data_IF_428917128901
#
_entry.id   IF_428917128901
#
_cell.length_a   1.000
_cell.length_b   1.000
_cell.length_c   1.000
_cell.angle_alpha   90.00
_cell.angle_beta   90.00
_cell.angle_gamma   90.00
#
_symmetry.space_group_name_H-M   'P 1'
#
loop_
_entity.id
_entity.type
_entity.pdbx_description
1 polymer ?
#
# COMPACT_ATOMS: atom_id res chain seq x y z
N UNK A 1 50.18 31.73 -26.23
CA UNK A 1 48.82 31.33 -26.29
C UNK A 1 48.57 30.50 -27.84
N UNK A 2 48.97 29.30 -27.92
CA UNK A 2 49.46 28.79 -29.11
C UNK A 2 47.93 28.64 -30.27
N UNK A 3 47.48 29.14 -31.15
CA UNK A 3 46.36 28.77 -31.89
C UNK A 3 45.70 27.21 -31.63
N UNK A 4 46.33 26.26 -31.79
CA UNK A 4 46.09 24.96 -31.38
C UNK A 4 45.74 24.88 -29.85
N UNK A 5 46.63 25.52 -29.10
CA UNK A 5 45.81 25.40 -27.88
C UNK A 5 44.53 26.14 -27.40
N UNK A 6 43.66 27.04 -28.03
CA UNK A 6 42.80 27.58 -28.21
C UNK A 6 41.67 26.91 -29.17
N UNK A 7 42.14 26.32 -30.13
CA UNK A 7 41.21 24.91 -30.96
C UNK A 7 40.46 23.97 -30.05
N UNK A 8 41.65 23.27 -29.26
CA UNK A 8 41.53 22.45 -28.22
C UNK A 8 40.79 22.54 -27.00
N UNK A 9 41.03 24.00 -26.78
CA UNK A 9 40.03 24.29 -25.34
C UNK A 9 38.56 24.20 -26.10
N UNK A 10 38.08 24.54 -27.07
CA UNK A 10 36.65 25.31 -28.09
C UNK A 10 36.08 23.46 -28.15
N UNK A 11 36.89 22.58 -28.74
CA UNK A 11 36.92 21.30 -28.71
C UNK A 11 36.58 20.48 -27.62
N UNK A 12 37.18 20.85 -26.54
CA UNK A 12 36.86 20.08 -25.38
C UNK A 12 35.57 20.38 -24.45
N UNK A 13 35.33 21.69 -24.60
CA UNK A 13 34.11 22.56 -24.28
C UNK A 13 32.83 22.16 -25.29
N UNK A 14 32.80 21.74 -26.25
CA UNK A 14 32.20 21.56 -26.93
C UNK A 14 31.38 20.20 -26.18
N UNK A 15 32.47 19.22 -26.43
CA UNK A 15 32.14 17.78 -26.07
C UNK A 15 31.98 17.79 -24.57
N UNK A 16 32.25 18.55 -23.85
CA UNK A 16 31.45 18.42 -22.47
C UNK A 16 30.16 18.81 -22.47
N UNK A 17 29.73 19.97 -23.16
CA UNK A 17 28.40 20.23 -23.31
C UNK A 17 27.61 19.26 -23.82
N UNK A 18 28.26 18.21 -24.86
CA UNK A 18 27.18 16.90 -25.69
C UNK A 18 27.11 16.04 -24.46
N UNK A 19 28.06 16.09 -23.96
CA UNK A 19 28.44 14.68 -23.00
C UNK A 19 27.05 15.14 -21.90
N UNK A 20 27.08 16.32 -21.45
CA UNK A 20 25.96 16.65 -20.39
C UNK A 20 24.48 17.11 -20.78
N UNK A 21 24.88 17.43 -22.24
CA UNK A 21 23.34 17.11 -22.99
C UNK A 21 23.11 15.90 -22.89
N UNK A 22 23.82 14.66 -23.72
CA UNK A 22 23.56 13.43 -23.51
C UNK A 22 22.77 12.93 -22.58
N UNK A 23 23.40 13.09 -21.02
CA UNK A 23 23.80 12.17 -19.80
C UNK A 23 21.91 13.27 -19.35
N UNK A 24 21.68 14.02 -19.12
CA UNK A 24 20.69 14.98 -19.25
C UNK A 24 19.50 14.34 -20.08
N UNK A 25 19.44 13.94 -21.06
CA UNK A 25 18.82 13.74 -22.13
C UNK A 25 18.27 12.02 -21.65
N UNK A 26 19.02 11.45 -21.14
CA UNK A 26 19.38 9.83 -20.90
C UNK A 26 18.64 9.77 -19.30
N UNK A 27 18.71 10.99 -18.45
CA UNK A 27 17.97 11.06 -17.11
C UNK A 27 16.50 11.20 -17.16
N UNK A 28 16.17 12.55 -17.87
CA UNK A 28 14.94 13.16 -18.00
C UNK A 28 13.94 12.21 -18.33
N UNK A 29 13.69 11.53 -19.30
CA UNK A 29 12.64 10.16 -19.94
C UNK A 29 12.43 9.57 -19.01
N UNK A 30 13.45 8.98 -18.04
CA UNK A 30 12.97 7.67 -16.93
C UNK A 30 12.16 8.30 -15.84
N UNK A 31 12.88 9.34 -15.31
CA UNK A 31 12.19 10.76 -14.33
C UNK A 31 10.27 10.93 -14.73
N UNK A 32 10.49 11.21 -16.17
CA UNK A 32 8.51 11.76 -15.92
C UNK A 32 8.36 10.59 -16.23
N UNK A 33 8.08 9.40 -16.81
CA UNK A 33 7.51 8.13 -16.52
C UNK A 33 7.32 8.07 -15.38
N UNK A 34 8.34 7.79 -14.34
CA UNK A 34 8.18 7.36 -12.39
C UNK A 34 7.69 8.64 -12.00
N UNK A 35 7.39 10.14 -12.47
CA UNK A 35 7.00 11.07 -11.99
C UNK A 35 4.97 11.11 -12.03
N UNK A 36 4.79 10.25 -13.53
CA UNK A 36 3.21 9.86 -13.70
C UNK A 36 2.53 8.98 -12.98
N UNK A 37 3.22 7.87 -12.94
CA UNK A 37 3.35 6.33 -12.41
C UNK A 37 3.30 6.92 -10.83
N UNK A 38 4.18 7.52 -9.96
CA UNK A 38 3.99 8.15 -8.65
C UNK A 38 2.98 8.87 -8.73
N UNK A 39 2.44 9.51 -9.13
CA UNK A 39 1.38 10.68 -9.09
C UNK A 39 -0.18 9.96 -9.23
N UNK A 40 0.04 8.66 -9.97
CA UNK A 40 -1.21 8.10 -10.06
C UNK A 40 -1.89 7.07 -8.25
N UNK A 41 -0.06 7.00 -8.41
CA UNK A 41 -0.08 6.17 -6.89
C UNK A 41 -0.51 6.64 -5.47
N UNK A 42 -0.24 7.95 -5.91
CA UNK A 42 -0.83 9.01 -4.52
C UNK A 42 -2.16 8.95 -4.76
N UNK A 43 -2.41 8.61 -5.83
CA UNK A 43 -3.85 9.41 -5.69
C UNK A 43 -4.69 8.10 -5.01
N UNK A 44 -4.14 6.72 -5.48
CA UNK A 44 -4.67 5.51 -5.65
C UNK A 44 -3.79 5.40 -4.19
N UNK A 45 -3.17 5.79 -2.83
CA UNK A 45 -2.95 5.78 -1.58
C UNK A 45 -4.28 6.31 -0.83
N UNK A 46 -4.27 7.77 -1.44
CA UNK A 46 -5.01 8.57 -1.27
C UNK A 46 -6.98 7.96 -0.88
N UNK A 47 -7.15 7.66 -1.81
CA UNK A 47 -8.73 6.88 -2.10
C UNK A 47 -8.65 5.56 -1.30
N UNK A 48 -7.75 4.59 -1.08
CA UNK A 48 -7.62 3.56 -0.45
C UNK A 48 -7.73 4.03 0.83
N UNK A 49 -6.80 4.94 1.63
CA UNK A 49 -6.93 5.39 3.08
C UNK A 49 -8.66 6.10 3.63
N UNK A 50 -9.25 6.59 2.61
CA UNK A 50 -10.66 6.98 2.69
C UNK A 50 -11.12 5.90 2.95
N UNK A 51 -11.47 5.27 2.01
CA UNK A 51 -11.93 3.88 2.02
C UNK A 51 -11.86 3.21 3.27
N UNK A 52 -10.79 2.76 3.47
CA UNK A 52 -10.56 2.01 5.03
C UNK A 52 -10.96 2.83 5.76
N UNK A 53 -10.74 3.96 5.70
CA UNK A 53 -11.24 5.09 7.57
C UNK A 53 -12.92 4.83 7.22
N UNK A 54 -14.00 5.13 6.10
CA UNK A 54 -14.91 5.05 5.95
C UNK A 54 -15.35 3.47 6.15
N UNK A 55 -14.38 2.37 6.12
CA UNK A 55 -14.78 1.32 6.12
C UNK A 55 -14.62 1.01 7.90
N UNK A 56 -13.57 1.27 8.52
CA UNK A 56 -13.26 1.10 9.68
C UNK A 56 -14.71 1.92 10.76
N UNK A 57 -15.16 3.07 10.00
CA UNK A 57 -15.85 3.79 11.12
C UNK A 57 -17.36 3.16 10.86
N UNK A 58 -17.83 2.91 9.84
CA UNK A 58 -19.03 1.86 9.49
C UNK A 58 -19.14 0.58 10.33
N UNK A 59 -18.07 -0.15 10.32
CA UNK A 59 -17.72 -1.58 10.93
C UNK A 59 -17.94 -1.17 12.59
N UNK A 60 -16.87 -0.29 13.01
CA UNK A 60 -17.59 0.48 14.73
C UNK A 60 -18.74 0.70 15.03
N UNK A 61 -19.38 1.69 14.15
CA UNK A 61 -20.56 2.09 14.51
C UNK A 61 -21.23 0.81 14.91
N UNK A 62 -21.81 -0.35 13.23
CA UNK A 62 -22.50 -1.16 13.15
C UNK A 62 -21.82 -2.03 14.77
N UNK A 63 -20.87 -2.18 14.82
CA UNK A 63 -20.60 -2.84 16.23
C UNK A 63 -20.87 -2.19 17.45
N UNK A 64 -21.19 -1.25 17.56
CA UNK A 64 -21.54 -0.67 18.84
C UNK A 64 -23.12 -0.93 18.71
N UNK A 65 -23.72 -0.19 18.11
CA UNK A 65 -25.12 -0.91 18.08
C UNK A 65 -25.55 -1.83 18.21
N UNK A 66 -24.41 -2.58 17.62
CA UNK A 66 -25.09 -4.55 17.97
C UNK A 66 -24.77 -4.89 19.81
N UNK A 67 -23.32 -3.87 20.42
CA UNK A 67 -23.19 -4.49 21.41
C UNK A 67 -24.36 -3.43 22.45
N UNK A 68 -25.24 -2.33 22.09
CA UNK A 68 -26.36 -1.37 22.72
C UNK A 68 -27.56 -2.11 22.46
N UNK A 69 -27.64 -3.55 21.67
CA UNK A 69 -29.17 -4.20 21.21
C UNK A 69 -29.55 -3.01 20.41
N UNK A 70 -29.19 -2.45 19.68
CA UNK A 70 -29.77 -1.83 18.40
C UNK A 70 -29.62 -2.53 16.88
N UNK A 71 -29.31 -3.76 16.97
CA UNK A 71 -29.18 -4.08 15.55
C UNK A 71 -29.86 -3.52 14.63
N UNK A 72 -31.12 -3.63 14.71
CA UNK A 72 -32.19 -3.18 14.02
C UNK A 72 -31.98 -1.44 13.08
N UNK A 73 -31.22 -1.12 14.27
CA UNK A 73 -30.65 0.37 12.82
C UNK A 73 -29.57 0.22 12.15
N UNK A 74 -28.70 -1.18 11.95
CA UNK A 74 -27.50 -1.09 11.09
C UNK A 74 -28.21 -1.75 9.59
N UNK A 75 -29.76 -1.35 9.08
CA UNK A 75 -29.90 -1.96 8.17
C UNK A 75 -29.34 -1.33 6.93
N UNK A 76 -28.86 0.14 7.10
CA UNK A 76 -28.47 1.28 6.41
C UNK A 76 -26.66 1.17 6.28
N UNK A 77 -26.52 0.19 7.47
CA UNK A 77 -24.57 0.64 7.40
C UNK A 77 -24.13 -0.55 6.90
N UNK A 78 -25.38 -1.82 7.25
CA UNK A 78 -25.23 -3.05 6.65
C UNK A 78 -24.40 -3.16 4.77
N UNK A 79 -25.44 -2.24 4.33
CA UNK A 79 -25.72 -1.83 2.40
C UNK A 79 -24.03 -1.30 2.65
N UNK A 80 -24.33 -0.09 3.41
CA UNK A 80 -22.46 0.76 3.28
C UNK A 80 -21.10 -0.02 3.43
N UNK A 81 -21.56 -0.86 4.64
CA UNK A 81 -20.23 -2.02 4.87
C UNK A 81 -19.94 -2.81 3.43
N UNK A 82 -21.18 -3.38 3.03
CA UNK A 82 -20.85 -4.19 1.91
C UNK A 82 -20.33 -3.35 0.62
N UNK A 83 -21.38 -2.18 -0.04
CA UNK A 83 -20.32 -1.37 -0.45
C UNK A 83 -18.91 -0.94 -0.57
N UNK A 84 -18.58 -0.46 0.69
CA UNK A 84 -17.20 -0.35 1.47
C UNK A 84 -16.16 -1.19 0.83
N UNK A 85 -16.80 -2.46 1.30
CA UNK A 85 -15.84 -3.91 1.55
C UNK A 85 -16.02 -4.30 -0.21
N UNK A 86 -16.63 -4.16 -0.74
CA UNK A 86 -16.45 -4.52 -2.96
C UNK A 86 -15.38 -3.78 -3.24
N UNK A 87 -15.84 -2.36 -2.49
CA UNK A 87 -14.85 -1.10 -3.07
C UNK A 87 -13.64 -1.15 -2.84
N UNK A 88 -12.93 -1.72 -1.78
CA UNK A 88 -11.48 -2.12 -1.46
C UNK A 88 -10.87 -3.26 -1.75
N UNK A 89 -11.76 -4.31 -2.33
CA UNK A 89 -11.47 -5.38 -3.50
C UNK A 89 -11.32 -4.97 -4.68
N UNK A 90 -11.86 -4.06 -4.86
CA UNK A 90 -11.62 -3.41 -6.50
C UNK A 90 -10.03 -2.78 -6.49
N UNK A 91 -9.80 -1.89 -5.54
CA UNK A 91 -8.53 -1.11 -5.82
C UNK A 91 -7.17 -1.91 -4.84
N UNK A 92 -7.68 -3.08 -4.16
CA UNK A 92 -6.44 -4.24 -4.05
C UNK A 92 -6.05 -4.68 -5.12
N UNK A 93 -4.95 -5.61 -4.83
CA UNK A 93 -3.96 -6.20 -5.87
C UNK A 93 -4.54 -7.92 -4.87
N UNK A 94 -5.30 -8.65 -5.47
CA UNK A 94 -5.63 -9.84 -4.97
C UNK A 94 -4.70 -10.88 -4.83
N UNK A 95 -3.26 -10.94 -5.65
CA UNK A 95 -2.18 -11.60 -6.37
C UNK A 95 -1.01 -11.07 -4.99
N UNK A 96 -0.88 -9.96 -4.11
CA UNK A 96 -0.04 -9.43 -3.43
C UNK A 96 -0.52 -10.29 -2.36
N UNK A 97 0.35 -10.63 -1.56
CA UNK A 97 0.48 -11.11 0.23
C UNK A 97 -0.22 -10.25 1.14
N UNK A 98 -0.07 -9.01 1.00
CA UNK A 98 -0.47 -8.13 1.90
C UNK A 98 -2.13 -7.62 1.68
N UNK A 99 -2.25 -7.19 0.28
CA UNK A 99 -3.96 -7.18 -0.27
C UNK A 99 -4.88 -8.73 0.10
N UNK A 100 -4.46 -9.45 0.21
CA UNK A 100 -4.60 -11.04 0.06
C UNK A 100 -5.16 -10.75 1.77
N UNK A 101 -4.24 -10.65 2.43
CA UNK A 101 -4.39 -10.55 3.91
C UNK A 101 -5.37 -9.61 4.43
N UNK A 102 -5.29 -8.35 4.30
CA UNK A 102 -6.38 -7.23 4.06
C UNK A 102 -7.68 -7.50 3.73
N UNK A 103 -7.97 -8.56 2.44
CA UNK A 103 -9.20 -8.59 1.82
C UNK A 103 -9.76 -9.78 2.68
N UNK A 104 -8.63 -10.68 3.52
CA UNK A 104 -9.18 -12.01 4.14
C UNK A 104 -9.83 -11.67 5.55
N UNK A 105 -8.81 -11.07 6.14
CA UNK A 105 -9.44 -9.87 7.42
C UNK A 105 -10.07 -9.31 7.03
N UNK A 106 -10.90 -8.29 6.42
CA UNK A 106 -11.79 -7.43 5.76
C UNK A 106 -13.39 -8.63 5.68
N UNK A 107 -12.94 -8.97 5.57
CA UNK A 107 -14.20 -10.44 5.29
C UNK A 107 -14.60 -10.99 6.31
N UNK A 108 -13.61 -11.58 7.57
CA UNK A 108 -13.86 -11.86 8.47
C UNK A 108 -14.65 -10.82 9.60
N UNK A 109 -14.59 -9.94 9.18
CA UNK A 109 -14.91 -8.14 9.84
C UNK A 109 -16.14 -8.46 9.63
N UNK A 110 -16.68 -8.70 8.42
CA UNK A 110 -18.17 -8.23 7.76
C UNK A 110 -19.06 -9.52 8.24
N UNK A 111 -18.09 -10.52 7.94
CA UNK A 111 -19.41 -11.64 8.39
C UNK A 111 -19.75 -11.93 9.87
N UNK A 112 -18.45 -11.55 10.85
CA UNK A 112 -19.13 -11.56 12.18
C UNK A 112 -19.61 -10.63 12.36
N UNK A 113 -19.42 -9.24 11.79
CA UNK A 113 -20.83 -8.04 11.89
C UNK A 113 -22.43 -8.83 11.13
N UNK A 114 -22.14 -9.32 10.34
CA UNK A 114 -23.41 -9.54 9.55
C UNK A 114 -23.98 -10.90 10.33
N UNK A 115 -23.46 -11.93 10.79
CA UNK A 115 -23.84 -12.58 11.03
C UNK A 115 -23.98 -12.90 12.82
N UNK A 116 -24.15 -11.77 13.59
CA UNK A 116 -24.41 -11.51 14.65
C UNK A 116 -25.75 -12.55 15.03
N UNK A 117 -24.88 -13.04 15.72
CA UNK A 117 -25.77 -14.30 17.06
C UNK A 117 -25.48 -13.69 18.45
N UNK A 118 -26.12 -13.21 19.14
CA UNK A 118 -26.42 -12.49 20.83
C UNK A 118 -25.21 -13.57 21.50
N UNK A 119 -24.83 -14.49 21.18
CA UNK A 119 -23.50 -15.61 21.98
C UNK A 119 -22.31 -15.25 21.41
N UNK A 120 -21.90 -14.71 20.24
CA UNK A 120 -20.55 -13.83 20.03
C UNK A 120 -19.89 -13.02 21.34
N UNK A 121 -18.51 -13.36 21.60
CA UNK A 121 -18.35 -11.95 22.45
C UNK A 121 -17.96 -10.81 21.91
N UNK A 122 -18.39 -9.34 22.53
CA UNK A 122 -17.92 -8.33 21.30
C UNK A 122 -16.06 -7.94 21.61
N UNK A 123 -15.53 -8.80 22.96
CA UNK A 123 -14.37 -8.90 22.73
C UNK A 123 -13.70 -10.03 21.48
N UNK A 124 -14.16 -10.59 20.76
CA UNK A 124 -13.91 -11.35 19.59
C UNK A 124 -13.94 -10.28 18.41
N UNK A 125 -14.74 -9.47 18.42
CA UNK A 125 -15.24 -8.80 17.26
C UNK A 125 -14.16 -7.22 17.05
N UNK A 126 -13.75 -7.00 18.72
CA UNK A 126 -12.42 -6.19 19.22
C UNK A 126 -10.90 -6.33 18.20
N UNK A 127 -11.02 -7.69 18.35
CA UNK A 127 -9.58 -8.44 17.81
C UNK A 127 -9.52 -7.76 16.64
N UNK A 128 -10.72 -8.19 15.53
CA UNK A 128 -10.53 -8.29 14.11
C UNK A 128 -10.24 -6.86 13.96
N UNK A 129 -10.52 -6.08 14.23
CA UNK A 129 -10.48 -4.89 13.65
C UNK A 129 -8.92 -4.47 14.11
N UNK A 130 -8.99 -4.55 14.95
CA UNK A 130 -7.35 -4.34 15.16
C UNK A 130 -6.30 -4.87 14.15
N UNK A 131 -6.33 -6.45 13.73
CA UNK A 131 -5.89 -7.05 13.06
C UNK A 131 -5.64 -6.03 11.45
N UNK A 132 -7.28 -5.89 11.18
CA UNK A 132 -7.83 -5.09 9.75
C UNK A 132 -6.54 -3.86 9.72
N UNK A 133 -7.05 -2.89 10.48
CA UNK A 133 -6.05 -1.80 10.93
C UNK A 133 -4.72 -2.03 10.86
N UNK A 134 -4.07 -3.04 11.57
CA UNK A 134 -2.49 -3.32 11.40
C UNK A 134 -2.62 -3.63 9.67
N UNK A 135 -3.37 -4.09 9.13
CA UNK A 135 -2.95 -4.90 7.56
C UNK A 135 -2.94 -3.61 7.13
N UNK A 136 -4.12 -2.60 6.85
CA UNK A 136 -4.25 -1.80 6.05
C UNK A 136 -3.03 -0.51 6.68
N UNK A 137 -2.20 -0.15 7.69
CA UNK A 137 -1.56 0.62 7.92
C UNK A 137 0.11 0.25 7.33
N UNK A 138 0.09 -1.09 7.45
CA UNK A 138 1.31 -2.00 6.56
C UNK A 138 0.89 -1.39 5.20
N UNK A 139 -0.10 -1.51 4.25
CA UNK A 139 -0.19 -1.32 3.04
C UNK A 139 0.14 0.13 2.53
N UNK A 140 -0.32 1.16 3.32
CA UNK A 140 -0.69 2.81 3.14
C UNK A 140 0.95 2.95 3.66
N UNK A 141 1.75 2.51 4.42
CA UNK A 141 2.94 3.28 5.13
C UNK A 141 3.89 2.50 3.82
N UNK A 142 4.00 1.21 3.57
CA UNK A 142 4.60 0.33 2.46
C UNK A 142 4.55 1.21 1.05
N UNK A 143 3.37 1.57 0.47
CA UNK A 143 3.24 2.35 -0.65
C UNK A 143 3.86 3.84 -0.77
N UNK A 144 3.30 4.23 0.42
CA UNK A 144 4.20 5.36 0.46
C UNK A 144 5.49 5.52 0.75
N UNK A 145 6.53 4.89 1.16
CA UNK A 145 7.93 4.45 1.21
C UNK A 145 8.72 4.01 -0.31
N UNK A 146 7.51 3.08 -0.87
CA UNK A 146 7.69 2.46 -2.36
C UNK A 146 8.10 3.83 -3.12
N UNK A 147 6.65 4.79 -3.26
CA UNK A 147 7.12 6.21 -3.84
C UNK A 147 8.22 6.80 -4.03
N UNK A 148 8.58 6.84 -2.42
CA UNK A 148 10.07 7.74 -2.32
C UNK A 148 10.76 7.45 -2.50
N UNK A 149 11.05 5.37 -2.62
CA UNK A 149 12.67 5.24 -2.93
C UNK A 149 12.35 5.40 -4.67
N UNK A 150 11.49 5.14 -5.21
CA UNK A 150 11.22 5.08 -7.03
C UNK A 150 11.14 6.76 -7.53
N UNK A 151 10.68 7.71 -6.65
CA UNK A 151 11.31 9.09 -6.86
C UNK A 151 12.52 9.00 -6.76
N UNK A 152 13.37 8.85 -5.67
CA UNK A 152 14.37 8.83 -5.76
C UNK A 152 15.85 8.12 -6.71
N UNK A 153 14.95 7.12 -7.13
CA UNK A 153 16.18 6.25 -7.92
C UNK A 153 15.44 6.45 -9.43
N UNK A 154 14.25 6.99 -9.75
CA UNK A 154 14.25 7.38 -11.21
C UNK A 154 13.93 6.20 -11.74
N UNK A 155 13.34 5.26 -11.02
CA UNK A 155 12.96 4.11 -11.86
C UNK A 155 12.27 3.36 -10.71
N UNK A 156 11.10 2.00 -11.34
CA UNK A 156 10.66 1.06 -10.42
C UNK A 156 11.74 0.50 -9.63
N UNK A 157 11.09 0.03 -8.69
CA UNK A 157 11.43 -0.60 -7.44
C UNK A 157 11.64 -2.39 -7.32
N UNK A 158 12.47 -3.25 -7.91
CA UNK A 158 12.06 -4.63 -8.06
C UNK A 158 11.17 -5.07 -6.93
N UNK A 159 10.72 -6.67 -7.59
CA UNK A 159 9.93 -7.17 -6.44
C UNK A 159 10.46 -7.01 -5.15
N UNK A 160 11.85 -8.24 -4.82
CA UNK A 160 12.43 -7.92 -3.39
C UNK A 160 12.42 -7.31 -2.91
N UNK A 161 12.52 -5.93 -3.57
CA UNK A 161 12.72 -4.25 -2.76
C UNK A 161 11.79 -4.29 -2.13
N UNK A 162 10.40 -4.33 -3.02
CA UNK A 162 8.46 -3.89 -2.80
C UNK A 162 8.94 -5.19 -1.08
N UNK A 163 9.01 -6.34 -1.31
CA UNK A 163 8.83 -7.50 -0.19
C UNK A 163 9.70 -6.94 0.67
N UNK A 164 10.53 -6.56 0.68
CA UNK A 164 11.56 -5.71 1.93
C UNK A 164 10.96 -4.50 2.56
N UNK A 165 10.57 -4.30 1.36
CA UNK A 165 9.95 -2.65 1.89
C UNK A 165 8.47 -3.20 3.11
N UNK A 166 7.64 -4.35 2.75
CA UNK A 166 6.71 -4.46 3.46
C UNK A 166 7.11 -5.33 4.61
N UNK A 167 7.83 -5.83 4.65
CA UNK A 167 8.23 -6.66 5.87
C UNK A 167 8.94 -5.80 7.00
N UNK A 168 9.65 -4.74 5.84
CA UNK A 168 10.52 -3.95 7.08
C UNK A 168 9.25 -2.82 7.93
N UNK A 169 8.26 -2.11 7.29
CA UNK A 169 7.07 -1.78 7.62
C UNK A 169 6.42 -2.58 8.58
N UNK A 170 6.36 -3.83 8.17
CA UNK A 170 4.91 -4.56 8.67
C UNK A 170 6.01 -5.16 10.39
N UNK A 171 6.97 -5.27 10.69
CA UNK A 171 7.98 -5.58 12.09
C UNK A 171 8.08 -4.42 12.80
N UNK A 172 8.27 -3.01 11.85
CA UNK A 172 8.19 -1.54 12.49
C UNK A 172 7.12 -1.12 13.03
N UNK A 173 5.71 -1.60 12.76
CA UNK A 173 4.71 -1.63 13.19
C UNK A 173 4.17 -2.28 14.38
N UNK A 174 4.23 -3.76 14.37
CA UNK A 174 4.11 -4.63 15.26
C UNK A 174 4.76 -5.84 14.75
N UNK A 175 5.56 -6.69 15.22
CA UNK A 175 6.29 -7.84 15.51
C UNK A 175 5.46 -8.71 15.31
N UNK A 176 4.57 -8.64 16.60
CA UNK A 176 3.52 -9.78 17.00
C UNK A 176 2.61 -10.06 15.98
N UNK A 177 2.07 -8.97 15.26
CA UNK A 177 0.88 -8.90 14.02
C UNK A 177 1.59 -9.52 13.03
N UNK A 178 3.09 -9.03 12.67
CA UNK A 178 3.56 -9.59 11.48
C UNK A 178 4.18 -10.95 11.46
N UNK A 179 4.47 -11.45 12.98
CA UNK A 179 4.56 -12.71 13.14
C UNK A 179 3.57 -13.61 12.74
N UNK A 180 2.55 -13.48 13.44
CA UNK A 180 1.09 -13.75 13.09
C UNK A 180 0.11 -13.57 11.77
N UNK A 181 0.13 -12.71 11.23
CA UNK A 181 -0.85 -12.54 10.29
C UNK A 181 -0.13 -12.25 8.73
N UNK A 182 1.62 -12.66 8.68
CA UNK A 182 2.05 -12.19 7.19
C UNK A 182 3.27 -12.46 7.19
N UNK A 183 4.02 -13.67 8.56
CA UNK A 183 5.55 -13.97 8.26
C UNK A 183 5.14 -15.21 7.42
N UNK A 184 4.29 -16.05 7.40
CA UNK A 184 3.97 -17.40 6.96
C UNK A 184 3.97 -16.83 5.27
N UNK A 185 2.68 -15.99 4.91
CA UNK A 185 2.21 -15.95 3.30
C UNK A 185 3.46 -14.96 2.75
N UNK A 186 4.90 -14.11 3.53
CA UNK A 186 5.54 -13.93 2.36
C UNK A 186 6.62 -15.08 2.76
N UNK A 187 6.96 -16.27 3.35
CA UNK A 187 7.86 -17.21 3.13
C UNK A 187 7.32 -18.24 1.71
N UNK A 188 6.18 -18.29 1.92
CA UNK A 188 5.02 -19.38 1.21
C UNK A 188 5.63 -18.51 -0.33
N UNK A 189 5.63 -17.08 -0.51
CA UNK A 189 5.79 -16.48 -1.67
C UNK A 189 7.24 -16.27 -2.16
N UNK A 190 7.88 -16.38 -1.38
CA UNK A 190 9.81 -16.83 -1.69
C UNK A 190 9.59 -18.45 -2.51
N UNK A 191 9.25 -19.19 -2.06
CA UNK A 191 9.77 -20.36 -2.11
C UNK A 191 8.23 -20.57 -3.55
N UNK A 192 7.96 -20.27 -3.98
CA UNK A 192 7.18 -20.19 -5.19
C UNK A 192 7.91 -19.51 -6.98
N UNK A 193 8.81 -18.52 -6.57
CA UNK A 193 9.74 -17.67 -7.00
C UNK A 193 11.03 -18.69 -7.87
N UNK A 194 11.31 -19.66 -6.78
CA UNK A 194 12.64 -20.34 -7.33
C UNK A 194 12.39 -22.00 -7.79
#
# INVERSE_FOLDING_TARGET
MDYLSREAVMFYGVLATLAVALWNLKNSKGDRYIDSINAERVKWINTVRDLFSEFDKTAYLMGQNILMGKSSENEILKKELIFLSNQMELFLNPTEVISKAVIDKKNSVVLALMAFNPTIDGREQGLFLFDLRYLQQVILKSEWKRVKKETQKGKEVSKQEIRDIYIEIATAIDIESYNVLLKVPFEEESSQED
#
